data_IF_608843878336
#
_entry.id   IF_608843878336
#
_cell.length_a   1.000
_cell.length_b   1.000
_cell.length_c   1.000
_cell.angle_alpha   90.00
_cell.angle_beta   90.00
_cell.angle_gamma   90.00
#
_symmetry.space_group_name_H-M   'P 1'
#
loop_
_entity.id
_entity.type
_entity.pdbx_description
1 polymer ?
#
# COMPACT_ATOMS: atom_id res chain seq x y z
N UNK A 1 -27.99 -6.21 -33.19
CA UNK A 1 -27.26 -6.62 -31.85
C UNK A 1 -25.84 -5.66 -32.22
N UNK A 2 -25.50 -4.93 -31.34
CA UNK A 2 -23.90 -4.04 -31.35
C UNK A 2 -22.91 -4.92 -30.78
N UNK A 3 -22.01 -5.48 -31.58
CA UNK A 3 -20.95 -6.40 -31.19
C UNK A 3 -19.89 -5.92 -30.58
N UNK A 4 -19.93 -5.21 -29.39
CA UNK A 4 -18.71 -4.87 -28.33
C UNK A 4 -17.48 -5.33 -28.12
N UNK A 5 -16.63 -4.94 -29.46
CA UNK A 5 -15.16 -5.94 -29.01
C UNK A 5 -14.79 -5.01 -27.77
N UNK A 6 -14.71 -5.88 -27.01
CA UNK A 6 -13.87 -6.06 -25.51
C UNK A 6 -12.39 -6.16 -25.41
N UNK A 7 -12.45 -5.93 -26.49
CA UNK A 7 -10.50 -6.11 -26.56
C UNK A 7 -9.88 -4.51 -26.65
N UNK A 8 -9.43 -4.23 -25.71
CA UNK A 8 -9.23 -2.66 -25.27
C UNK A 8 -7.87 -2.53 -25.83
N UNK A 9 -7.58 -1.63 -26.64
CA UNK A 9 -6.51 -1.50 -27.56
C UNK A 9 -5.28 -1.50 -26.66
N UNK A 10 -4.31 -2.77 -27.73
CA UNK A 10 -3.16 -2.51 -27.11
C UNK A 10 -2.14 -1.66 -27.12
N UNK A 11 -1.09 -1.18 -26.37
CA UNK A 11 -0.70 0.19 -26.05
C UNK A 11 0.76 -0.63 -27.10
N UNK A 12 1.49 0.12 -27.71
CA UNK A 12 2.57 -0.30 -28.06
C UNK A 12 3.77 0.60 -27.18
N UNK A 13 5.04 -0.28 -26.37
CA UNK A 13 5.64 0.41 -25.46
C UNK A 13 7.09 -0.03 -26.43
N UNK A 14 8.06 0.95 -27.09
CA UNK A 14 8.99 0.88 -27.94
C UNK A 14 10.44 1.23 -26.90
N UNK A 15 11.07 0.21 -26.56
CA UNK A 15 12.36 0.32 -25.67
C UNK A 15 13.93 0.41 -26.47
N UNK A 16 14.54 1.23 -25.91
CA UNK A 16 16.25 1.02 -26.40
C UNK A 16 16.47 0.27 -25.55
N UNK A 17 17.24 -0.88 -25.65
CA UNK A 17 18.51 -1.93 -24.59
C UNK A 17 19.89 -2.08 -25.17
N UNK A 18 20.48 -2.07 -24.45
CA UNK A 18 21.38 -2.78 -25.17
C UNK A 18 21.63 -3.94 -25.69
N UNK A 19 22.32 -4.51 -26.71
CA UNK A 19 22.51 -5.92 -27.39
C UNK A 19 22.64 -6.79 -26.52
N UNK A 20 23.63 -6.52 -25.28
CA UNK A 20 23.86 -8.16 -24.48
C UNK A 20 22.74 -8.16 -23.66
N UNK A 21 22.42 -7.01 -22.99
CA UNK A 21 20.78 -7.48 -22.14
C UNK A 21 20.04 -7.88 -22.88
N UNK A 22 19.59 -7.54 -24.50
CA UNK A 22 18.55 -8.08 -24.83
C UNK A 22 19.08 -9.85 -25.01
N UNK A 23 20.01 -10.03 -25.48
CA UNK A 23 20.36 -11.47 -25.43
C UNK A 23 20.61 -12.12 -24.46
N UNK A 24 20.85 -12.08 -23.31
CA UNK A 24 20.42 -12.36 -22.26
C UNK A 24 19.20 -12.42 -21.30
N UNK A 25 18.24 -11.91 -21.58
CA UNK A 25 17.00 -12.24 -21.45
C UNK A 25 16.16 -12.82 -21.96
N UNK A 26 16.51 -12.73 -23.18
CA UNK A 26 15.64 -13.65 -24.25
C UNK A 26 16.25 -15.12 -23.81
N UNK A 27 17.64 -15.49 -23.44
CA UNK A 27 17.81 -16.90 -23.06
C UNK A 27 17.13 -17.11 -21.92
N UNK A 28 17.08 -16.20 -21.10
CA UNK A 28 16.51 -16.35 -19.62
C UNK A 28 15.07 -16.85 -19.90
N UNK A 29 14.21 -16.08 -20.69
CA UNK A 29 12.89 -16.07 -21.02
C UNK A 29 12.98 -17.75 -22.03
N UNK A 30 14.01 -18.02 -22.56
CA UNK A 30 13.34 -19.01 -23.41
C UNK A 30 13.77 -20.44 -22.24
N UNK A 31 14.26 -20.33 -21.99
CA UNK A 31 14.92 -21.02 -20.66
C UNK A 31 13.60 -21.56 -19.15
N UNK A 32 12.44 -20.60 -19.32
CA UNK A 32 11.17 -20.62 -18.86
C UNK A 32 10.14 -20.82 -19.70
N UNK A 33 10.61 -20.79 -20.99
CA UNK A 33 9.76 -21.10 -21.81
C UNK A 33 8.17 -20.09 -21.59
N UNK A 34 8.74 -19.03 -20.90
CA UNK A 34 7.77 -17.74 -21.40
C UNK A 34 8.13 -16.37 -21.83
N UNK A 35 6.94 -16.41 -22.90
CA UNK A 35 7.19 -14.94 -24.04
C UNK A 35 8.07 -13.75 -23.05
N UNK A 36 8.62 -13.51 -23.96
CA UNK A 36 9.55 -12.35 -23.25
C UNK A 36 8.63 -10.98 -23.24
N UNK A 37 7.78 -10.82 -23.60
CA UNK A 37 6.64 -9.84 -23.44
C UNK A 37 5.49 -10.05 -22.30
N UNK A 38 5.14 -11.41 -22.01
CA UNK A 38 4.56 -11.59 -20.50
C UNK A 38 5.45 -11.52 -19.25
N UNK A 39 6.65 -11.81 -19.34
CA UNK A 39 7.49 -11.61 -18.23
C UNK A 39 8.09 -10.23 -17.83
N UNK A 40 8.26 -9.46 -19.32
CA UNK A 40 7.86 -7.75 -19.25
C UNK A 40 6.69 -7.18 -18.86
N UNK A 41 5.80 -7.46 -18.94
CA UNK A 41 4.30 -6.97 -18.24
C UNK A 41 4.40 -7.33 -16.67
N UNK A 42 4.90 -8.68 -16.54
CA UNK A 42 4.73 -9.18 -14.98
C UNK A 42 5.74 -8.38 -14.50
N UNK A 43 6.57 -8.13 -14.97
CA UNK A 43 7.96 -7.46 -13.86
C UNK A 43 7.45 -5.55 -13.99
N UNK A 44 6.75 -4.96 -15.06
CA UNK A 44 5.95 -3.98 -15.11
C UNK A 44 5.31 -3.86 -13.81
N UNK A 45 4.13 -4.81 -13.79
CA UNK A 45 3.11 -5.00 -12.67
C UNK A 45 3.51 -4.69 -11.74
N UNK A 46 4.71 -5.48 -10.89
CA UNK A 46 5.36 -6.06 -9.88
C UNK A 46 6.00 -4.66 -9.53
N UNK A 47 6.59 -4.01 -10.34
CA UNK A 47 7.53 -2.93 -10.28
C UNK A 47 6.01 -1.75 -9.51
N UNK A 48 5.23 -1.70 -10.71
CA UNK A 48 4.58 -0.50 -9.99
C UNK A 48 4.11 -0.65 -8.92
N UNK A 49 3.11 -2.13 -8.54
CA UNK A 49 2.68 -2.42 -6.97
C UNK A 49 3.93 -2.66 -5.97
N UNK A 50 4.92 -2.45 -6.27
CA UNK A 50 6.11 -2.24 -5.21
C UNK A 50 6.33 -0.62 -4.86
N UNK A 51 6.29 0.45 -6.08
CA UNK A 51 6.12 1.37 -5.55
C UNK A 51 5.37 1.99 -4.82
N UNK A 52 4.06 1.63 -5.30
CA UNK A 52 2.45 1.96 -5.08
C UNK A 52 2.84 1.46 -2.45
N UNK A 53 3.21 0.55 -2.99
CA UNK A 53 3.15 -0.27 -1.76
C UNK A 53 4.61 1.15 -0.86
N UNK A 54 5.31 1.18 -1.59
CA UNK A 54 6.71 2.02 -0.41
C UNK A 54 5.84 3.25 -0.09
N UNK A 55 5.14 4.19 -1.53
CA UNK A 55 4.21 4.91 -1.25
C UNK A 55 3.31 5.14 -0.30
N UNK A 56 2.20 4.02 -0.17
CA UNK A 56 1.57 3.94 0.43
C UNK A 56 2.45 3.88 2.28
N UNK A 57 3.28 2.91 2.39
CA UNK A 57 3.77 3.45 3.55
C UNK A 57 4.32 3.97 4.43
N UNK A 58 5.12 5.11 3.05
CA UNK A 58 5.53 6.24 3.20
C UNK A 58 4.23 7.30 4.05
N UNK A 59 3.10 7.69 3.30
CA UNK A 59 1.79 8.14 3.30
C UNK A 59 1.31 7.90 5.13
N UNK A 60 1.12 6.39 5.22
CA UNK A 60 0.91 5.77 6.53
C UNK A 60 1.64 6.24 8.06
N UNK A 61 3.18 6.60 7.21
CA UNK A 61 3.97 6.67 8.57
C UNK A 61 3.75 8.49 8.83
N UNK A 62 3.36 9.14 7.61
CA UNK A 62 3.28 10.50 7.67
C UNK A 62 2.20 10.70 8.66
N UNK A 63 0.56 9.90 8.19
CA UNK A 63 -0.51 9.89 8.68
C UNK A 63 -0.50 9.35 10.69
N UNK A 64 0.71 8.24 10.41
CA UNK A 64 0.82 8.24 11.86
C UNK A 64 1.71 8.86 13.04
N UNK A 65 2.84 9.82 12.41
CA UNK A 65 3.13 10.84 13.21
C UNK A 65 2.62 11.94 13.23
N UNK A 66 1.60 12.19 12.26
CA UNK A 66 0.73 13.82 12.38
C UNK A 66 -0.25 13.22 13.83
N UNK A 67 -0.85 12.32 13.76
CA UNK A 67 -1.96 11.64 14.97
C UNK A 67 -0.97 11.66 16.02
N UNK A 68 0.37 10.77 16.04
CA UNK A 68 1.15 10.91 17.45
C UNK A 68 1.70 12.16 17.70
N UNK A 69 1.65 13.12 16.98
CA UNK A 69 2.08 14.56 17.25
C UNK A 69 0.73 15.36 18.27
N UNK A 70 -0.50 15.04 17.23
CA UNK A 70 -1.54 15.63 18.16
C UNK A 70 -2.10 14.82 19.44
N UNK A 71 -1.53 13.69 19.38
CA UNK A 71 -2.52 12.77 20.80
C UNK A 71 -1.07 12.87 21.65
N UNK A 72 0.05 13.57 21.25
CA UNK A 72 1.29 13.90 22.30
C UNK A 72 0.99 15.41 22.87
N UNK A 73 0.41 15.94 22.44
CA UNK A 73 -0.29 17.66 22.91
C UNK A 73 -0.84 17.68 24.41
N UNK A 74 -0.59 17.85 25.21
CA UNK A 74 -1.04 17.53 26.64
C UNK A 74 -2.01 18.67 27.24
N UNK A 75 -2.32 19.75 26.21
CA UNK A 75 -3.50 20.60 26.18
C UNK A 75 -4.35 20.53 25.31
N UNK A 76 -4.24 19.44 24.37
CA UNK A 76 -5.18 19.57 23.28
C UNK A 76 -6.70 19.24 23.83
N UNK A 77 -7.80 19.34 22.80
CA UNK A 77 -8.66 19.31 23.72
C UNK A 77 -8.88 17.82 23.71
N UNK A 78 -8.44 16.46 22.79
CA UNK A 78 -8.64 15.15 23.28
C UNK A 78 -7.70 14.73 24.24
N UNK A 79 -6.85 15.53 24.44
CA UNK A 79 -5.74 14.89 26.04
C UNK A 79 -6.68 15.20 26.85
N UNK A 80 -7.23 16.67 26.55
CA UNK A 80 -8.40 16.84 27.84
C UNK A 80 -9.60 15.91 27.92
N UNK A 81 -10.25 15.30 27.04
CA UNK A 81 -11.60 14.57 26.75
C UNK A 81 -10.79 13.19 27.18
N UNK A 82 -9.75 12.75 27.19
CA UNK A 82 -9.50 11.18 27.69
C UNK A 82 -8.81 11.30 28.84
N UNK A 83 -8.35 12.46 29.34
CA UNK A 83 -8.32 12.00 30.95
C UNK A 83 -9.75 12.47 31.66
N UNK A 84 -10.53 13.34 31.00
CA UNK A 84 -11.75 13.27 31.83
C UNK A 84 -12.71 11.92 31.34
N UNK A 85 -12.56 11.34 30.83
CA UNK A 85 -12.81 10.04 30.50
C UNK A 85 -12.54 8.89 31.30
N UNK A 86 -11.10 9.42 31.75
CA UNK A 86 -10.37 8.64 32.51
C UNK A 86 -10.55 8.42 34.15
N UNK A 87 -10.91 9.70 34.54
CA UNK A 87 -11.15 9.85 35.52
C UNK A 87 -12.64 9.95 36.20
N UNK A 88 -13.83 9.76 35.02
CA UNK A 88 -14.94 9.23 35.24
C UNK A 88 -15.14 7.38 35.24
N UNK A 89 -14.07 7.10 34.40
CA UNK A 89 -13.58 5.39 35.12
C UNK A 89 -13.68 5.38 36.35
N UNK A 90 -12.68 5.77 36.45
CA UNK A 90 -11.62 5.83 38.01
C UNK A 90 -12.94 6.01 38.88
N UNK A 91 -14.05 7.29 38.92
CA UNK A 91 -14.81 7.38 39.91
C UNK A 91 -16.19 6.45 39.73
N UNK A 92 -16.41 6.09 38.42
CA UNK A 92 -17.41 4.63 38.46
C UNK A 92 -16.57 3.50 38.98
N UNK A 93 -17.65 3.47 40.51
CA UNK A 93 -17.24 1.56 40.75
C UNK A 93 -17.68 0.39 40.20
N UNK A 94 -17.15 0.42 38.92
CA UNK A 94 -17.87 -0.51 38.07
C UNK A 94 -17.03 -1.95 38.03
N UNK A 95 -16.33 -2.23 39.59
CA UNK A 95 -16.04 -3.75 39.90
C UNK A 95 -17.36 -4.09 40.93
N UNK A 96 -18.28 -3.25 41.44
CA UNK A 96 -19.01 -3.84 42.34
C UNK A 96 -20.42 -4.56 41.53
N UNK A 97 -20.75 -4.60 40.47
CA UNK A 97 -21.61 -4.81 39.95
C UNK A 97 -21.58 -6.30 38.91
N UNK A 98 -20.75 -6.61 39.00
CA UNK A 98 -20.10 -7.71 38.15
C UNK A 98 -19.97 -9.48 39.02
N UNK A 99 -20.15 -9.28 40.35
CA UNK A 99 -19.79 -10.17 41.21
C UNK A 99 -21.21 -10.02 42.19
N UNK A 100 -22.47 -10.59 41.62
CA UNK A 100 -22.90 -10.96 42.31
C UNK A 100 -23.85 -12.15 41.34
#
# INVERSE_FOLDING_TARGET
MPRTTQHPKAETFNFRVDPSLKTAFTQATEAEDKPAAQVLREFMRAYVERRDRRLFEAEARRQSRAVAERAGDRESDEARSLRELGALFDEDHFADEWKA
#
